data_IF_357755347227
#
_entry.id   IF_357755347227
#
_cell.length_a   1.000
_cell.length_b   1.000
_cell.length_c   1.000
_cell.angle_alpha   90.00
_cell.angle_beta   90.00
_cell.angle_gamma   90.00
#
_symmetry.space_group_name_H-M   'P 1'
#
loop_
_entity.id
_entity.type
_entity.pdbx_description
1 polymer ?
#
# COMPACT_ATOMS: atom_id res chain seq x y z
N UNK A 1 -1.66 7.51 5.07
CA UNK A 1 -0.66 6.85 5.81
C UNK A 1 -1.57 5.91 6.94
N UNK A 2 -1.24 4.67 6.62
CA UNK A 2 -1.70 3.63 6.94
C UNK A 2 -1.05 2.98 7.53
N UNK A 3 -1.22 2.19 9.10
CA UNK A 3 -0.22 1.02 9.75
C UNK A 3 0.36 -0.02 8.54
N UNK A 4 0.98 -0.12 8.92
CA UNK A 4 2.04 -1.52 7.43
C UNK A 4 3.22 -2.49 8.61
N UNK A 5 3.29 -3.20 8.15
CA UNK A 5 4.48 -4.19 9.10
C UNK A 5 5.56 -3.68 8.99
N UNK A 6 6.27 -2.54 8.16
CA UNK A 6 7.29 -1.85 8.37
C UNK A 6 8.36 -2.16 7.69
N UNK A 7 8.25 -3.32 6.91
CA UNK A 7 9.33 -4.06 6.34
C UNK A 7 10.54 -3.43 5.25
N UNK A 8 9.86 -1.73 4.72
CA UNK A 8 10.64 -0.65 4.19
C UNK A 8 11.43 0.07 5.29
N UNK A 9 11.52 -0.03 6.54
CA UNK A 9 12.44 0.59 7.67
C UNK A 9 13.06 -0.30 8.92
N UNK A 10 13.29 -1.39 8.06
CA UNK A 10 14.21 -2.55 8.77
C UNK A 10 15.83 -1.58 9.26
N UNK A 11 16.21 -0.57 8.41
CA UNK A 11 17.60 -0.23 9.00
C UNK A 11 17.33 0.66 9.87
N UNK A 12 16.26 1.49 10.04
CA UNK A 12 15.83 2.33 11.48
C UNK A 12 15.09 1.19 12.60
N UNK A 13 14.47 0.19 12.31
CA UNK A 13 13.85 -0.33 13.15
C UNK A 13 14.30 -1.82 12.95
N UNK A 14 15.80 -2.12 13.89
CA UNK A 14 16.54 -3.38 13.89
C UNK A 14 15.49 -4.67 14.34
N UNK A 15 14.86 -4.35 15.46
CA UNK A 15 13.93 -5.10 16.08
C UNK A 15 13.12 -5.67 14.95
N UNK A 16 12.67 -5.65 13.83
CA UNK A 16 11.82 -6.15 13.05
C UNK A 16 12.51 -7.17 12.26
N UNK A 17 13.58 -7.44 11.96
CA UNK A 17 14.91 -8.44 11.26
C UNK A 17 14.28 -9.82 11.80
N UNK A 18 14.34 -10.08 13.08
CA UNK A 18 14.56 -11.03 13.47
C UNK A 18 13.11 -11.89 13.35
N UNK A 19 11.91 -11.02 13.41
CA UNK A 19 10.18 -10.68 13.55
C UNK A 19 9.98 -10.95 12.09
N UNK A 20 10.45 -10.21 11.18
CA UNK A 20 9.88 -10.00 9.81
C UNK A 20 9.68 -11.62 8.85
N UNK A 21 8.70 -11.79 8.47
CA UNK A 21 8.12 -12.67 7.53
C UNK A 21 7.10 -12.14 6.57
N UNK A 22 7.37 -12.73 5.18
CA UNK A 22 6.27 -12.54 3.77
C UNK A 22 4.80 -12.00 4.46
N UNK A 23 4.58 -13.36 4.91
CA UNK A 23 3.27 -13.03 5.08
C UNK A 23 2.48 -12.00 6.38
N UNK A 24 3.41 -11.27 6.96
CA UNK A 24 3.19 -10.50 8.03
C UNK A 24 2.25 -9.14 7.47
N UNK A 25 2.16 -8.87 6.39
CA UNK A 25 1.55 -7.56 5.64
C UNK A 25 -0.42 -8.59 5.26
N UNK A 26 -0.39 -9.87 5.03
CA UNK A 26 -1.63 -10.63 4.77
C UNK A 26 -2.12 -9.91 5.75
N UNK A 27 -2.17 -10.03 7.44
CA UNK A 27 -3.29 -9.49 8.48
C UNK A 27 -3.45 -7.77 8.34
N UNK A 28 -2.77 -7.06 7.85
CA UNK A 28 -2.89 -5.42 7.34
C UNK A 28 -3.75 -5.00 6.07
N UNK A 29 -3.78 -5.88 4.98
CA UNK A 29 -4.41 -5.90 4.13
C UNK A 29 -6.11 -5.33 3.97
N UNK A 30 -6.43 -5.87 4.65
CA UNK A 30 -7.75 -5.53 4.82
C UNK A 30 -8.52 -4.46 5.90
N UNK A 31 -7.38 -4.19 6.83
CA UNK A 31 -8.00 -2.19 7.65
C UNK A 31 -7.34 -1.87 6.84
N UNK A 32 -6.03 -1.64 6.12
CA UNK A 32 -5.21 -0.65 5.27
C UNK A 32 -6.47 -0.25 3.81
N UNK A 33 -7.23 -1.78 3.35
CA UNK A 33 -8.37 -1.13 2.14
C UNK A 33 -9.35 -0.61 3.31
N UNK A 34 -9.70 -1.12 4.61
CA UNK A 34 -10.72 -0.25 4.81
C UNK A 34 -10.61 1.36 5.17
N UNK A 35 -9.62 1.43 5.50
CA UNK A 35 -8.94 2.93 5.88
C UNK A 35 -8.85 3.83 5.09
N UNK A 36 -8.27 3.22 3.99
CA UNK A 36 -8.73 4.14 2.36
C UNK A 36 -9.81 3.89 1.66
N UNK A 37 -10.74 2.89 2.11
CA UNK A 37 -12.02 3.01 1.69
C UNK A 37 -12.89 3.93 2.16
N UNK A 38 -12.97 4.53 3.56
CA UNK A 38 -13.40 5.30 4.69
C UNK A 38 -12.53 6.50 3.81
N UNK A 39 -11.53 7.02 3.94
CA UNK A 39 -11.12 8.12 3.55
C UNK A 39 -11.26 8.48 2.16
N UNK A 40 -11.31 8.22 0.86
CA UNK A 40 -12.30 7.78 -0.38
C UNK A 40 -13.52 9.09 0.24
N UNK A 41 -14.39 8.01 1.23
CA UNK A 41 -15.60 8.36 1.41
C UNK A 41 -15.42 9.90 1.88
N UNK A 42 -14.62 9.75 2.57
CA UNK A 42 -14.91 11.78 2.93
C UNK A 42 -14.00 12.64 1.85
N UNK A 43 -13.79 12.31 0.97
CA UNK A 43 -12.71 12.97 0.16
C UNK A 43 -14.24 13.55 -1.16
N UNK A 44 -13.90 14.99 -1.30
CA UNK A 44 -14.90 15.64 -2.01
C UNK A 44 -14.61 15.09 -3.33
N UNK A 45 -16.15 15.16 -4.56
CA UNK A 45 -15.79 15.21 -5.49
C UNK A 45 -14.73 15.83 -6.33
N UNK A 46 -13.69 15.16 -7.17
CA UNK A 46 -12.52 15.94 -8.12
C UNK A 46 -11.44 16.00 -7.06
N UNK A 47 -11.37 15.51 -5.50
CA UNK A 47 -10.36 15.38 -4.47
C UNK A 47 -9.24 14.64 -5.06
N UNK A 48 -8.01 14.58 -4.21
CA UNK A 48 -7.12 13.69 -4.34
C UNK A 48 -6.71 13.14 -2.85
N UNK A 49 -6.84 11.73 -3.16
CA UNK A 49 -6.23 10.99 -1.77
C UNK A 49 -4.81 10.33 -2.29
N UNK A 50 -3.41 10.51 -1.33
CA UNK A 50 -2.81 9.95 -1.31
C UNK A 50 -2.50 8.68 -0.11
N UNK A 51 -2.78 7.43 -1.07
CA UNK A 51 -1.88 6.62 0.42
C UNK A 51 -0.39 6.05 0.43
N UNK A 52 0.02 5.85 1.55
CA UNK A 52 1.04 5.55 1.81
C UNK A 52 1.58 4.74 2.93
N UNK A 53 2.69 3.81 2.78
CA UNK A 53 2.78 2.88 3.61
C UNK A 53 4.07 3.01 3.83
N UNK A 54 5.02 1.91 4.73
CA UNK A 54 6.32 2.27 4.98
C UNK A 54 6.72 0.41 4.93
N UNK A 55 6.06 -0.11 3.93
CA UNK A 55 6.38 -1.07 3.74
C UNK A 55 6.91 -1.61 2.06
N UNK A 56 7.24 -2.45 2.08
CA UNK A 56 8.03 -2.73 0.52
C UNK A 56 6.83 -4.36 -0.18
N UNK A 57 5.95 -4.58 0.71
CA UNK A 57 5.13 -5.88 0.12
C UNK A 57 4.06 -5.69 0.00
N UNK A 58 3.84 -5.84 -1.82
CA UNK A 58 2.89 -5.76 -2.75
C UNK A 58 1.57 -6.02 -2.04
N UNK A 59 1.48 -6.89 -0.70
CA UNK A 59 -0.05 -7.02 0.09
C UNK A 59 -0.69 -6.06 0.51
N UNK A 60 0.21 -5.24 0.76
CA UNK A 60 0.31 -3.72 1.50
C UNK A 60 0.23 -2.63 0.87
N UNK A 61 0.69 -2.56 -0.54
CA UNK A 61 0.86 -2.06 -1.82
C UNK A 61 -0.32 -2.14 -2.64
N UNK A 62 0.14 -2.58 -3.80
CA UNK A 62 -0.20 -2.29 -5.05
C UNK A 62 -1.77 -3.36 -4.80
N UNK A 63 -1.91 -4.43 -4.29
CA UNK A 63 -3.07 -4.85 -4.13
C UNK A 63 -4.55 -4.48 -3.24
N UNK A 64 -3.47 -3.54 -2.09
CA UNK A 64 -4.68 -2.29 -1.23
C UNK A 64 -5.07 -1.60 -2.22
N UNK A 65 -4.41 -1.03 -3.87
CA UNK A 65 -4.55 0.22 -4.61
C UNK A 65 -5.34 -0.59 -5.45
N UNK A 66 -5.72 -1.65 -5.70
CA UNK A 66 -6.07 -2.41 -6.91
C UNK A 66 -7.73 -2.74 -6.54
N UNK A 67 -7.78 -3.09 -4.84
CA UNK A 67 -8.77 -3.05 -4.36
C UNK A 67 -9.76 -2.17 -4.43
N UNK A 68 -9.04 -1.02 -3.92
CA UNK A 68 -9.71 0.10 -3.49
C UNK A 68 -10.69 0.74 -4.79
N UNK A 69 -9.93 0.31 -6.35
CA UNK A 69 -9.73 0.92 -7.37
C UNK A 69 -11.72 0.08 -7.97
N UNK A 70 -10.93 -1.32 -7.94
CA UNK A 70 -12.08 -2.25 -8.36
C UNK A 70 -13.48 -1.91 -7.02
N UNK A 71 -13.13 -1.68 -6.39
CA UNK A 71 -14.36 -0.76 -5.39
C UNK A 71 -15.07 0.04 -5.76
N UNK A 72 -14.50 0.77 -6.43
CA UNK A 72 -14.60 2.42 -6.44
C UNK A 72 -15.82 2.21 -7.79
N UNK A 73 -15.99 1.33 -8.49
CA UNK A 73 -16.70 1.23 -9.70
C UNK A 73 -16.80 2.07 -10.93
N UNK A 74 -15.13 2.07 -10.94
CA UNK A 74 -14.94 3.92 -12.10
C UNK A 74 -15.07 4.87 -11.89
N UNK A 75 -15.35 5.22 -9.90
CA UNK A 75 -15.30 6.69 -9.24
C UNK A 75 -13.97 6.91 -8.78
N UNK A 76 -13.03 5.77 -9.20
CA UNK A 76 -11.57 6.59 -8.88
C UNK A 76 -10.50 6.00 -9.77
N UNK A 77 -9.44 6.99 -9.89
CA UNK A 77 -8.64 6.60 -10.87
C UNK A 77 -7.09 6.80 -10.54
N UNK A 78 -6.14 5.88 -11.32
CA UNK A 78 -4.90 6.61 -10.46
C UNK A 78 -4.02 7.83 -11.20
N UNK A 79 -3.40 8.31 -10.55
CA UNK A 79 -3.18 9.68 -11.23
C UNK A 79 -1.86 9.92 -10.92
N UNK A 80 -0.99 10.11 -12.39
CA UNK A 80 0.27 9.64 -13.00
C UNK A 80 0.77 10.98 -11.96
N UNK A 81 1.83 11.13 -11.31
CA UNK A 81 2.70 11.79 -10.35
C UNK A 81 4.18 12.05 -10.69
N UNK A 82 4.50 11.26 -11.65
CA UNK A 82 6.03 11.43 -12.27
C UNK A 82 6.25 13.03 -12.19
N UNK A 83 6.08 14.22 -13.07
CA UNK A 83 6.00 15.15 -13.47
C UNK A 83 6.07 16.12 -12.12
N UNK A 84 5.07 16.09 -10.98
CA UNK A 84 4.82 16.57 -9.75
C UNK A 84 7.04 16.37 -8.81
N UNK A 85 7.53 15.83 -8.52
CA UNK A 85 8.41 15.61 -7.99
C UNK A 85 9.66 15.15 -8.75
N UNK A 86 10.22 16.08 -9.92
CA UNK A 86 11.17 15.69 -10.86
C UNK A 86 12.68 14.75 -10.32
N UNK A 87 12.69 15.18 -9.09
CA UNK A 87 13.50 14.39 -8.74
C UNK A 87 14.12 13.08 -7.91
N UNK A 88 12.39 12.71 -7.45
CA UNK A 88 12.54 11.70 -6.41
C UNK A 88 12.59 10.56 -7.47
N UNK A 89 13.67 9.50 -6.89
CA UNK A 89 13.60 8.37 -7.35
C UNK A 89 12.30 7.48 -7.04
N UNK A 90 12.19 7.04 -8.07
CA UNK A 90 10.88 6.38 -8.18
C UNK A 90 10.81 4.96 -9.32
N UNK A 91 10.53 3.54 -8.80
CA UNK A 91 10.34 2.63 -9.32
C UNK A 91 8.51 2.42 -9.95
N UNK A 92 8.59 1.14 -11.31
CA UNK A 92 6.81 1.00 -11.29
C UNK A 92 6.17 0.44 -10.04
N UNK A 93 5.32 0.40 -9.60
CA UNK A 93 4.32 -0.92 -9.06
C UNK A 93 4.28 -2.31 -9.61
N UNK A 94 4.62 -3.40 -9.12
CA UNK A 94 4.64 -4.78 -9.26
C UNK A 94 3.13 -5.09 -9.79
N UNK A 95 2.99 -5.85 -10.51
CA UNK A 95 1.84 -6.66 -11.04
C UNK A 95 1.67 -8.02 -10.83
N UNK A 96 2.50 -8.75 -10.31
CA UNK A 96 3.21 -10.32 -10.52
C UNK A 96 3.66 -10.29 -8.97
N UNK A 97 3.34 -11.21 -7.91
CA UNK A 97 4.23 -11.36 -7.32
C UNK A 97 3.61 -12.92 -6.35
N UNK A 98 4.82 -13.33 -5.99
CA UNK A 98 4.04 -15.25 -4.93
C UNK A 98 3.59 -14.52 -3.75
N UNK A 99 2.37 -14.99 -3.51
CA UNK A 99 1.91 -14.91 -2.25
C UNK A 99 2.23 -16.02 -1.32
N UNK A 100 2.42 -15.39 -0.31
CA UNK A 100 3.34 -16.22 1.00
C UNK A 100 2.03 -15.75 2.06
N UNK A 101 1.70 -17.54 2.84
CA UNK A 101 1.32 -17.45 3.89
C UNK A 101 2.44 -17.48 4.88
N UNK A 102 2.17 -18.09 6.36
CA UNK A 102 3.03 -18.46 6.91
C UNK A 102 3.29 -19.39 6.75
N UNK A 103 4.31 -20.12 6.86
CA UNK A 103 4.35 -21.75 6.37
C UNK A 103 4.15 -22.19 7.98
N UNK A 104 3.30 -23.14 8.15
CA UNK A 104 2.80 -23.15 9.70
C UNK A 104 4.38 -24.30 10.07
#
# INVERSE_FOLDING_TARGET
DVPCSGDGTLRKNYDLWGKWHAGMGNGLHKIQVQIATRGIKLLKIGGRMVYSTCSLNPVEDEAVVAEILRRGKGALQLVDVSKELPELKRANGVSKWPVRVKDK
#
